data_IF_931204592705
#
_entry.id   IF_931204592705
#
_cell.length_a   1.000
_cell.length_b   1.000
_cell.length_c   1.000
_cell.angle_alpha   90.00
_cell.angle_beta   90.00
_cell.angle_gamma   90.00
#
_symmetry.space_group_name_H-M   'P 1'
#
loop_
_entity.id
_entity.type
_entity.pdbx_description
1 polymer ?
#
# COMPACT_ATOMS: atom_id res chain seq x y z
N UNK A 1 -32.13 21.48 20.70
CA UNK A 1 -32.18 20.69 19.80
C UNK A 1 -31.05 21.48 18.86
N UNK A 2 -29.69 21.06 18.99
CA UNK A 2 -29.26 21.42 17.66
C UNK A 2 -28.67 20.14 16.90
N UNK A 3 -28.87 19.35 15.99
CA UNK A 3 -28.83 18.52 15.01
C UNK A 3 -27.66 19.29 14.05
N UNK A 4 -26.35 19.18 15.12
CA UNK A 4 -25.17 19.07 14.01
C UNK A 4 -25.65 17.99 13.14
N UNK A 5 -25.40 18.76 11.53
CA UNK A 5 -25.63 17.91 10.43
C UNK A 5 -24.23 17.98 10.24
N UNK A 6 -23.30 16.83 10.59
CA UNK A 6 -22.20 16.13 10.21
C UNK A 6 -22.36 16.61 8.86
N UNK A 7 -21.17 16.86 7.94
CA UNK A 7 -21.05 16.91 6.37
C UNK A 7 -20.10 15.36 6.67
N UNK A 8 -20.90 14.74 6.75
CA UNK A 8 -20.20 13.07 5.86
C UNK A 8 -19.34 13.72 4.74
N UNK A 9 -18.13 13.57 4.48
CA UNK A 9 -17.67 13.96 3.15
C UNK A 9 -18.17 12.92 2.10
N UNK A 10 -19.23 12.08 1.74
CA UNK A 10 -19.57 11.41 0.84
C UNK A 10 -18.72 11.74 -0.41
N UNK A 11 -17.89 10.48 -0.29
CA UNK A 11 -16.86 10.54 -1.85
C UNK A 11 -15.31 10.66 -1.22
N UNK A 12 -14.76 10.57 0.45
CA UNK A 12 -13.22 10.89 0.41
C UNK A 12 -12.81 9.78 -0.19
N UNK A 13 -13.45 8.83 -0.37
CA UNK A 13 -12.60 7.45 -0.82
C UNK A 13 -12.45 7.53 -2.30
N UNK A 14 -13.26 8.33 -3.51
CA UNK A 14 -13.40 7.70 -4.78
C UNK A 14 -12.08 8.57 -5.28
N UNK A 15 -11.18 6.82 -6.02
CA UNK A 15 -10.32 7.37 -6.83
C UNK A 15 -9.15 7.06 -6.05
N UNK A 16 -9.63 6.42 -4.79
CA UNK A 16 -8.17 5.93 -4.12
C UNK A 16 -7.96 4.41 -4.50
N UNK A 17 -6.88 4.01 -4.36
CA UNK A 17 -6.08 2.59 -4.54
C UNK A 17 -6.16 2.01 -3.45
N UNK A 18 -6.87 0.54 -3.56
CA UNK A 18 -7.19 -0.42 -2.43
C UNK A 18 -6.50 -1.65 -2.26
N UNK A 19 -6.05 -2.45 -1.36
CA UNK A 19 -5.29 -3.71 -1.64
C UNK A 19 -6.00 -4.70 -0.68
N UNK A 20 -6.59 -5.47 -1.70
CA UNK A 20 -7.03 -6.85 -1.01
C UNK A 20 -6.51 -8.38 -0.91
N UNK A 21 -6.52 -8.93 -0.14
CA UNK A 21 -5.95 -10.74 -0.39
C UNK A 21 -7.22 -11.57 -0.68
N UNK A 22 -7.19 -11.62 -2.17
CA UNK A 22 -7.68 -13.10 -2.35
C UNK A 22 -6.56 -14.34 -2.73
N UNK A 23 -7.42 -15.31 -1.81
CA UNK A 23 -6.19 -16.94 -1.62
C UNK A 23 -4.65 -16.77 -1.57
N UNK A 24 -4.39 -15.59 -0.28
CA UNK A 24 -3.28 -14.73 -0.16
C UNK A 24 -2.75 -14.23 -1.30
N UNK A 25 -3.38 -14.39 -1.98
CA UNK A 25 -2.52 -12.99 -3.18
C UNK A 25 -2.71 -11.69 -2.78
N UNK A 26 -2.37 -10.04 -3.02
CA UNK A 26 -2.83 -9.35 -3.13
C UNK A 26 -3.41 -8.85 -4.60
N UNK A 27 -4.53 -8.66 -3.94
CA UNK A 27 -5.26 -7.80 -5.71
C UNK A 27 -5.68 -6.18 -5.27
N UNK A 28 -4.78 -5.33 -6.22
CA UNK A 28 -5.08 -3.87 -5.98
C UNK A 28 -6.71 -3.32 -7.15
N UNK A 29 -7.48 -2.93 -6.11
CA UNK A 29 -8.71 -2.53 -6.92
C UNK A 29 -8.72 -0.77 -6.22
N UNK A 30 -9.33 -0.31 -7.33
CA UNK A 30 -9.74 1.35 -7.38
C UNK A 30 -10.87 1.76 -7.08
N UNK A 31 -11.15 2.45 -5.96
CA UNK A 31 -12.59 2.96 -5.58
C UNK A 31 -13.45 3.96 -6.87
N UNK A 32 -14.21 3.22 -7.52
CA UNK A 32 -14.85 4.14 -8.52
C UNK A 32 -16.31 4.61 -8.19
N UNK A 33 -16.84 4.45 -7.07
CA UNK A 33 -17.87 4.80 -6.99
C UNK A 33 -18.42 4.69 -5.65
N UNK A 34 -19.09 5.77 -5.08
CA UNK A 34 -19.89 5.27 -3.48
C UNK A 34 -21.34 5.17 -3.85
N UNK A 35 -21.85 4.06 -3.31
CA UNK A 35 -23.12 3.59 -3.24
C UNK A 35 -24.11 3.92 -2.20
N UNK A 36 -25.15 4.80 -1.66
CA UNK A 36 -25.38 5.42 -1.00
C UNK A 36 -26.45 4.79 0.09
N UNK A 37 -26.30 4.86 1.45
CA UNK A 37 -26.99 4.13 2.24
C UNK A 37 -28.46 3.89 1.51
N UNK A 38 -28.75 2.52 1.93
CA UNK A 38 -30.23 1.97 1.49
C UNK A 38 -30.91 1.31 2.57
N UNK A 39 -31.96 1.67 2.33
CA UNK A 39 -32.87 0.45 3.35
C UNK A 39 -32.25 0.16 5.11
N UNK A 40 -31.74 1.31 5.66
CA UNK A 40 -30.81 0.73 6.74
C UNK A 40 -29.67 0.09 6.80
N UNK A 41 -29.11 0.30 5.22
CA UNK A 41 -27.73 -0.53 5.11
C UNK A 41 -26.72 0.56 5.10
N UNK A 42 -25.39 0.46 5.38
CA UNK A 42 -24.57 1.87 6.12
C UNK A 42 -24.09 1.78 4.14
N UNK A 43 -23.48 2.74 3.43
CA UNK A 43 -23.12 3.32 2.46
C UNK A 43 -21.86 2.43 2.19
N UNK A 44 -21.64 2.03 0.80
CA UNK A 44 -20.60 1.13 0.08
C UNK A 44 -19.87 1.74 -0.79
N UNK A 45 -18.58 1.21 -0.90
CA UNK A 45 -17.78 1.73 -1.51
C UNK A 45 -17.14 0.73 -2.76
N UNK A 46 -17.58 0.95 -4.09
CA UNK A 46 -17.76 0.43 -5.26
C UNK A 46 -16.00 0.38 -5.67
N UNK A 47 -15.36 -0.90 -5.94
CA UNK A 47 -14.17 -0.87 -6.26
C UNK A 47 -14.04 -2.08 -7.15
N UNK A 48 -13.13 -1.74 -8.10
CA UNK A 48 -12.99 -2.37 -9.85
C UNK A 48 -11.62 -3.32 -9.57
N UNK A 49 -11.24 -3.88 -9.94
CA UNK A 49 -10.02 -4.96 -9.75
C UNK A 49 -9.34 -4.61 -11.01
N UNK A 50 -8.42 -4.76 -11.53
CA UNK A 50 -7.42 -5.09 -12.18
C UNK A 50 -7.81 -6.15 -13.10
N UNK A 51 -8.14 -7.60 -12.71
CA UNK A 51 -8.69 -8.49 -14.00
C UNK A 51 -10.44 -8.06 -14.20
N UNK A 52 -10.71 -7.08 -13.88
CA UNK A 52 -12.07 -6.81 -14.29
C UNK A 52 -13.07 -6.97 -13.09
N UNK A 53 -12.90 -8.07 -12.00
CA UNK A 53 -13.58 -8.17 -11.08
C UNK A 53 -14.53 -6.79 -10.10
N UNK A 54 -15.57 -6.90 -9.65
CA UNK A 54 -15.94 -5.92 -8.58
C UNK A 54 -16.25 -6.02 -7.45
N UNK A 55 -16.01 -5.17 -6.32
CA UNK A 55 -16.72 -5.43 -5.14
C UNK A 55 -16.64 -3.87 -4.06
N UNK A 56 -18.13 -4.45 -3.52
CA UNK A 56 -18.65 -3.53 -2.95
C UNK A 56 -18.07 -3.49 -1.56
N UNK A 57 -17.61 -2.10 -1.13
CA UNK A 57 -16.69 -2.63 0.55
C UNK A 57 -17.52 -1.89 1.16
N UNK A 58 -17.71 -1.74 2.75
CA UNK A 58 -18.19 -0.88 3.82
C UNK A 58 -16.81 -0.34 3.65
N UNK A 59 -17.40 0.85 4.77
CA UNK A 59 -16.01 2.35 5.11
C UNK A 59 -15.02 1.70 6.13
N UNK A 60 -15.03 0.55 6.65
CA UNK A 60 -14.17 -0.05 7.96
C UNK A 60 -12.84 -0.97 6.80
N UNK A 61 -13.99 -1.74 5.81
CA UNK A 61 -12.97 -2.61 4.71
C UNK A 61 -12.37 -1.52 3.92
N UNK A 62 -13.01 -0.40 3.44
CA UNK A 62 -11.93 0.42 2.46
C UNK A 62 -11.37 0.86 3.38
N UNK A 63 -11.10 1.39 4.92
CA UNK A 63 -9.91 1.91 5.55
C UNK A 63 -8.55 0.63 5.61
N UNK A 64 -9.27 -0.40 6.00
CA UNK A 64 -8.11 -1.65 6.36
C UNK A 64 -7.72 -1.70 4.68
N UNK A 65 -8.40 -1.70 3.78
CA UNK A 65 -7.52 -2.45 2.91
C UNK A 65 -6.69 -0.90 1.71
N UNK A 66 -7.16 -0.05 2.27
CA UNK A 66 -5.88 1.89 2.09
C UNK A 66 -4.85 1.27 3.05
N UNK A 67 -5.14 0.56 4.11
CA UNK A 67 -3.93 0.77 4.98
C UNK A 67 -2.90 -0.37 4.36
N UNK A 68 -3.63 -1.64 4.37
CA UNK A 68 -2.75 -2.89 3.26
C UNK A 68 -2.18 -2.40 2.34
N UNK A 69 -2.50 -0.93 1.44
CA UNK A 69 -1.67 -0.85 0.34
C UNK A 69 -0.40 0.26 1.20
N UNK A 70 -1.04 0.82 1.96
CA UNK A 70 -0.13 1.77 2.09
C UNK A 70 0.96 1.15 3.35
N UNK A 71 0.78 -0.18 4.19
CA UNK A 71 1.93 -0.50 4.60
C UNK A 71 3.16 -1.26 3.83
N UNK A 72 2.13 -1.87 2.81
CA UNK A 72 3.33 -3.02 1.80
C UNK A 72 3.83 -2.10 0.73
N UNK A 73 3.96 -0.50 0.82
CA UNK A 73 4.75 0.20 -0.07
C UNK A 73 5.21 0.47 0.89
N UNK A 74 5.60 0.94 2.35
CA UNK A 74 6.43 1.10 3.03
C UNK A 74 7.28 0.10 3.80
N UNK A 75 7.27 -1.15 3.71
CA UNK A 75 8.04 -2.72 3.61
C UNK A 75 8.95 -2.46 2.53
N UNK A 76 8.28 -2.36 0.87
CA UNK A 76 8.90 -2.60 0.01
C UNK A 76 10.12 -1.18 -0.32
N UNK A 77 9.44 0.14 0.09
CA UNK A 77 11.18 1.01 0.57
C UNK A 77 11.87 0.66 1.56
N UNK A 78 12.15 0.15 2.40
CA UNK A 78 12.41 0.57 3.17
C UNK A 78 13.45 -1.14 3.18
N UNK A 79 13.02 -2.43 2.82
CA UNK A 79 13.75 -3.27 2.14
C UNK A 79 14.50 -3.09 0.88
N UNK A 80 14.13 -2.01 0.11
CA UNK A 80 15.16 -1.51 -1.44
C UNK A 80 16.33 -0.50 -1.02
N UNK A 81 15.67 0.22 0.41
CA UNK A 81 16.74 1.24 0.61
C UNK A 81 17.67 0.05 1.51
N UNK A 82 17.75 -0.52 1.99
CA UNK A 82 18.26 -1.53 3.03
C UNK A 82 19.13 -2.59 1.87
N UNK A 83 18.85 -3.32 0.21
CA UNK A 83 19.44 -3.63 -0.30
C UNK A 83 20.64 -2.59 -1.09
N UNK A 84 20.44 -1.67 -1.50
CA UNK A 84 21.12 -0.32 -1.67
C UNK A 84 22.53 -0.09 -0.74
N UNK A 85 21.46 -0.06 0.68
CA UNK A 85 22.62 -0.21 1.78
C UNK A 85 23.87 -1.01 1.65
N UNK A 86 23.64 -2.27 1.43
CA UNK A 86 24.50 -3.17 1.61
C UNK A 86 25.45 -3.45 0.61
N UNK A 87 25.06 -3.21 -1.03
CA UNK A 87 25.56 -3.14 -1.95
C UNK A 87 26.69 -1.59 -1.49
N UNK A 88 26.45 -0.34 -1.54
CA UNK A 88 27.55 0.36 -0.97
C UNK A 88 28.44 -0.26 -0.09
N UNK A 89 27.72 -1.29 0.78
CA UNK A 89 29.08 -1.48 2.34
C UNK A 89 30.01 -2.22 1.13
N UNK A 90 29.53 -3.70 0.60
CA UNK A 90 29.97 -4.07 0.10
C UNK A 90 31.63 -3.22 -0.92
N UNK A 91 30.99 -2.92 -1.65
CA UNK A 91 31.63 -1.71 -2.82
C UNK A 91 33.01 -1.38 -2.25
N UNK A 92 32.61 -0.55 -0.79
CA UNK A 92 33.77 -0.51 0.03
C UNK A 92 34.71 -1.06 0.61
N UNK A 93 34.19 -2.61 1.18
CA UNK A 93 34.94 -3.76 1.41
C UNK A 93 36.03 -3.89 0.24
N UNK A 94 35.53 -4.31 -1.27
CA UNK A 94 36.25 -4.11 -2.04
C UNK A 94 37.50 -3.31 -2.74
N UNK A 95 37.31 -2.55 -2.30
CA UNK A 95 38.70 -1.11 -2.92
C UNK A 95 39.61 -1.06 -1.57
N UNK A 96 39.56 -1.69 -0.40
CA UNK A 96 41.03 -1.68 0.80
C UNK A 96 41.29 -3.04 0.95
N UNK A 97 41.34 -3.45 -0.25
CA UNK A 97 42.49 -4.92 -0.10
C UNK A 97 43.56 -5.00 -1.47
N UNK A 98 43.80 -4.43 -1.85
CA UNK A 98 44.95 -3.93 -2.60
C UNK A 98 46.39 -3.23 -2.68
N UNK A 99 47.50 -4.01 -2.13
CA UNK A 99 48.82 -2.91 -1.81
C UNK A 99 49.96 -4.44 -1.56
N UNK A 100 51.22 -4.14 -1.76
CA UNK A 100 51.53 -5.37 -2.95
C UNK A 100 52.55 -6.65 -1.60
N UNK A 101 52.81 -7.44 -2.00
CA UNK A 101 54.34 -8.06 -2.07
C UNK A 101 55.15 -7.58 -2.11
N UNK A 102 55.66 -8.00 -0.88
CA UNK A 102 57.28 -7.46 -0.44
C UNK A 102 58.29 -8.56 -0.17
N UNK A 103 58.86 -8.97 -1.32
CA UNK A 103 59.64 -9.90 -1.01
C UNK A 103 60.91 -9.65 -0.24
N UNK A 104 61.63 -10.82 0.28
CA UNK A 104 63.35 -10.79 0.71
C UNK A 104 63.23 -10.08 2.58
N UNK A 105 63.99 -11.00 3.07
CA UNK A 105 65.09 -11.48 3.25
C UNK A 105 65.23 -12.98 4.15
#
# INVERSE_FOLDING_TARGET
EEEEEEEKEEGAYVGVTVRRFFDARPSDGRIVSVLPEAKGEPELFHVVYSDGDEEDLDEGEVRAAVRAFDEEHEVEQDEAEAEWAEEAAAAAMAAAGTGPRAEAV
#
